data_IF_263531664638
#
_entry.id   IF_263531664638
#
_cell.length_a   1.000
_cell.length_b   1.000
_cell.length_c   1.000
_cell.angle_alpha   90.00
_cell.angle_beta   90.00
_cell.angle_gamma   90.00
#
_symmetry.space_group_name_H-M   'P 1'
#
loop_
_entity.id
_entity.type
_entity.pdbx_description
1 polymer ?
#
# COMPACT_ATOMS: atom_id res chain seq x y z
N UNK A 1 1.25 -53.29 5.29
CA UNK A 1 0.62 -52.03 4.61
C UNK A 1 0.06 -51.27 5.14
N UNK A 2 0.65 -50.22 5.17
CA UNK A 2 -0.25 -48.93 6.09
C UNK A 2 -0.67 -48.02 5.15
N UNK A 3 -2.07 -48.45 5.01
CA UNK A 3 -3.17 -48.15 4.38
C UNK A 3 -3.33 -46.25 4.68
N UNK A 4 -2.45 -45.75 3.95
CA UNK A 4 -3.24 -44.27 3.77
C UNK A 4 -4.24 -43.65 3.61
N UNK A 5 -4.82 -43.59 4.80
CA UNK A 5 -6.33 -42.85 4.67
C UNK A 5 -5.97 -41.44 4.05
N UNK A 6 -6.37 -41.25 3.08
CA UNK A 6 -6.96 -40.33 1.81
C UNK A 6 -7.76 -39.17 2.69
N UNK A 7 -6.81 -38.13 2.85
CA UNK A 7 -7.49 -37.00 3.40
C UNK A 7 -8.34 -36.79 3.11
N UNK A 8 -9.69 -35.98 3.13
CA UNK A 8 -10.42 -35.59 2.85
C UNK A 8 -10.25 -34.41 2.03
N UNK A 9 -10.85 -34.16 0.75
CA UNK A 9 -10.44 -32.86 -0.05
C UNK A 9 -11.02 -31.73 0.68
N UNK A 10 -10.02 -30.82 1.52
CA UNK A 10 -10.54 -29.40 2.01
C UNK A 10 -11.27 -28.25 1.17
N UNK A 11 -12.54 -28.60 1.41
CA UNK A 11 -13.60 -27.47 0.50
C UNK A 11 -12.90 -26.20 0.14
N UNK A 12 -12.42 -25.39 -0.51
CA UNK A 12 -12.05 -23.87 -1.26
C UNK A 12 -12.86 -22.99 -0.86
N UNK A 13 -12.31 -21.88 -0.35
CA UNK A 13 -13.13 -20.58 0.07
C UNK A 13 -13.83 -19.62 -1.45
N UNK A 14 -14.78 -19.34 -1.28
CA UNK A 14 -14.97 -18.29 -2.22
C UNK A 14 -14.32 -17.53 -3.41
N UNK A 15 -13.26 -17.38 -2.76
CA UNK A 15 -11.95 -16.38 -3.74
C UNK A 15 -11.39 -17.25 -4.40
N UNK A 16 -11.15 -18.62 -3.85
CA UNK A 16 -10.41 -19.74 -5.02
C UNK A 16 -11.20 -20.23 -5.66
N UNK A 17 -12.83 -20.05 -5.56
CA UNK A 17 -13.42 -21.24 -6.44
C UNK A 17 -14.27 -20.38 -7.66
N UNK A 18 -14.94 -18.90 -6.76
CA UNK A 18 -15.09 -18.17 -7.97
C UNK A 18 -14.20 -17.12 -8.27
N UNK A 19 -13.35 -16.88 -7.51
CA UNK A 19 -12.57 -15.44 -7.92
C UNK A 19 -12.92 -14.06 -7.23
N UNK A 20 -12.39 -12.95 -7.33
CA UNK A 20 -12.58 -11.74 -7.54
C UNK A 20 -13.56 -11.60 -8.65
N UNK A 21 -14.73 -10.89 -8.80
CA UNK A 21 -15.39 -10.78 -10.11
C UNK A 21 -14.60 -8.95 -10.63
N UNK A 22 -14.44 -9.11 -12.19
CA UNK A 22 -14.27 -8.06 -12.55
C UNK A 22 -14.98 -6.99 -12.15
N UNK A 23 -14.65 -5.73 -11.72
CA UNK A 23 -15.11 -4.80 -11.43
C UNK A 23 -15.97 -3.58 -12.97
N UNK A 24 -15.54 -4.13 -13.99
CA UNK A 24 -15.81 -3.18 -15.37
C UNK A 24 -14.61 -2.14 -15.44
N UNK A 25 -15.40 -1.40 -17.01
CA UNK A 25 -14.41 -0.32 -16.73
C UNK A 25 -14.71 1.30 -16.80
N UNK A 26 -14.05 2.40 -16.56
CA UNK A 26 -14.34 3.43 -16.19
C UNK A 26 -13.97 4.36 -17.35
N UNK A 27 -14.57 5.11 -18.39
CA UNK A 27 -13.51 5.37 -19.64
C UNK A 27 -13.16 4.48 -20.20
N UNK A 28 -11.69 4.02 -20.32
CA UNK A 28 -10.96 3.21 -20.93
C UNK A 28 -9.84 2.14 -19.99
N UNK A 29 -10.10 2.80 -18.58
CA UNK A 29 -8.88 2.21 -17.55
C UNK A 29 -10.11 0.94 -16.66
N UNK A 30 -9.74 0.27 -15.76
CA UNK A 30 -10.17 -0.79 -15.09
C UNK A 30 -10.86 -0.31 -13.51
N UNK A 31 -11.35 -0.54 -13.54
CA UNK A 31 -12.51 -0.40 -12.22
C UNK A 31 -11.28 -0.76 -10.85
N UNK A 32 -11.47 -0.24 -10.04
CA UNK A 32 -10.89 -1.48 -8.84
C UNK A 32 -11.94 -2.80 -8.07
N UNK A 33 -11.48 -3.51 -8.57
CA UNK A 33 -11.78 -4.70 -8.13
C UNK A 33 -12.07 -4.22 -6.51
N UNK A 34 -13.19 -4.54 -5.50
CA UNK A 34 -13.41 -4.97 -4.48
C UNK A 34 -14.15 -6.14 -3.58
N UNK A 35 -13.26 -6.06 -2.85
CA UNK A 35 -13.05 -7.63 -1.95
C UNK A 35 -14.60 -7.70 -0.97
N UNK A 36 -14.86 -6.45 -0.64
CA UNK A 36 -16.10 -6.29 0.56
C UNK A 36 -16.28 -5.53 0.57
N UNK A 37 -17.98 -5.08 1.17
CA UNK A 37 -18.88 -4.30 1.57
C UNK A 37 -18.31 -2.79 2.11
N UNK A 38 -19.14 -2.07 2.37
CA UNK A 38 -18.53 -0.70 3.06
C UNK A 38 -18.40 -1.16 4.75
N UNK A 39 -17.62 -0.47 5.23
CA UNK A 39 -17.82 -0.33 7.27
C UNK A 39 -18.77 0.23 7.48
N UNK A 40 -19.28 0.57 8.61
CA UNK A 40 -20.29 0.73 9.50
C UNK A 40 -20.98 2.31 9.20
N UNK A 41 -19.76 3.01 9.12
CA UNK A 41 -20.02 4.38 8.48
C UNK A 41 -18.39 5.09 7.93
N UNK A 42 -18.49 6.01 7.51
CA UNK A 42 -17.29 7.21 6.94
C UNK A 42 -16.31 7.39 8.29
N UNK A 43 -14.98 6.84 7.40
CA UNK A 43 -13.87 6.70 9.15
C UNK A 43 -12.75 7.75 8.45
N UNK A 44 -12.62 8.87 7.43
CA UNK A 44 -12.08 9.80 7.07
C UNK A 44 -13.18 11.04 7.27
N UNK A 45 -13.94 11.26 7.72
CA UNK A 45 -14.93 12.34 7.57
C UNK A 45 -13.69 13.70 7.77
N UNK A 46 -14.02 14.94 7.17
CA UNK A 46 -12.75 16.14 7.25
C UNK A 46 -11.44 15.67 7.11
N UNK A 47 -11.16 14.58 6.93
CA UNK A 47 -9.31 14.39 6.99
C UNK A 47 -8.87 14.82 5.78
N UNK A 48 -7.76 15.16 5.38
CA UNK A 48 -6.69 15.30 4.34
C UNK A 48 -5.55 14.48 4.18
N UNK A 49 -5.64 13.66 2.95
CA UNK A 49 -4.67 12.52 2.89
C UNK A 49 -4.42 12.63 1.56
N UNK A 50 -2.66 12.56 1.91
CA UNK A 50 -1.64 12.48 0.63
C UNK A 50 -1.23 11.20 0.36
N UNK A 51 -1.33 10.62 -0.83
CA UNK A 51 -0.68 9.56 -1.08
C UNK A 51 0.31 9.30 -2.47
N UNK A 52 1.76 8.73 -2.01
CA UNK A 52 2.41 8.48 -3.38
C UNK A 52 2.42 7.28 -4.40
N UNK A 53 2.52 6.85 -5.48
CA UNK A 53 2.24 6.25 -6.24
C UNK A 53 1.19 5.37 -7.11
N UNK A 54 0.48 6.94 -7.10
CA UNK A 54 -1.34 6.57 -7.28
C UNK A 54 -1.27 6.35 -8.71
N UNK A 55 -0.51 6.54 -9.78
CA UNK A 55 -0.50 6.25 -11.20
C UNK A 55 -1.21 4.92 -11.74
N UNK A 56 -0.66 3.97 -11.09
CA UNK A 56 -0.93 2.81 -11.63
C UNK A 56 -2.68 1.84 -11.58
N UNK A 57 -3.02 2.07 -12.49
CA UNK A 57 -4.21 1.36 -13.08
C UNK A 57 -4.69 0.08 -12.01
N UNK A 58 -3.97 -0.70 -11.71
CA UNK A 58 -4.46 -1.62 -10.59
C UNK A 58 -3.34 -1.49 -9.32
N UNK A 59 -2.89 -0.56 -9.09
CA UNK A 59 -2.26 -0.22 -7.82
C UNK A 59 -2.96 -0.28 -6.43
N UNK A 60 -1.92 -0.29 -5.65
CA UNK A 60 -2.14 -0.04 -3.60
C UNK A 60 -2.59 1.41 -3.70
N UNK A 61 -1.70 2.27 -4.38
CA UNK A 61 -1.75 4.00 -4.31
C UNK A 61 -3.19 4.31 -4.71
N UNK A 62 -3.66 4.21 -5.82
CA UNK A 62 -4.75 4.14 -6.89
C UNK A 62 -5.71 3.30 -5.38
N UNK A 63 -6.03 2.16 -5.27
CA UNK A 63 -7.15 1.54 -4.45
C UNK A 63 -7.44 2.89 -2.96
N UNK A 64 -6.19 2.86 -2.42
CA UNK A 64 -5.91 3.63 -0.96
C UNK A 64 -6.76 4.82 -1.06
N UNK A 65 -6.26 5.38 -2.55
CA UNK A 65 -6.95 6.75 -2.86
C UNK A 65 -8.59 6.55 -3.17
N UNK A 66 -8.88 5.80 -3.18
CA UNK A 66 -10.76 5.31 -3.60
C UNK A 66 -11.30 5.08 -1.98
N UNK A 67 -10.50 4.26 -1.51
CA UNK A 67 -10.96 3.79 0.25
C UNK A 67 -10.77 4.87 0.90
N UNK A 68 -10.06 6.07 0.58
CA UNK A 68 -10.15 7.30 1.56
C UNK A 68 -11.40 8.34 0.99
N UNK A 69 -11.43 8.15 -0.18
CA UNK A 69 -12.42 9.36 -0.93
C UNK A 69 -13.80 8.54 -0.70
N UNK A 70 -14.58 7.38 -0.65
CA UNK A 70 -15.37 6.86 0.01
C UNK A 70 -15.46 6.46 1.40
N UNK A 71 -14.59 7.11 2.30
CA UNK A 71 -15.33 7.00 3.42
C UNK A 71 -14.41 8.80 3.85
N UNK A 72 -15.08 9.20 2.86
CA UNK A 72 -15.59 10.89 3.08
C UNK A 72 -14.05 11.79 3.19
N UNK A 73 -13.19 11.56 2.94
CA UNK A 73 -11.74 12.47 2.97
C UNK A 73 -12.56 14.03 2.52
N UNK A 74 -11.85 14.53 3.46
CA UNK A 74 -12.05 16.00 2.88
C UNK A 74 -11.57 16.46 1.47
N UNK A 75 -10.15 15.93 1.62
CA UNK A 75 -9.28 16.15 0.37
C UNK A 75 -8.44 15.29 0.58
N UNK A 76 -8.00 14.27 -1.11
CA UNK A 76 -7.27 13.26 -1.79
C UNK A 76 -6.02 13.67 -2.47
N UNK A 77 -4.60 13.70 -1.58
CA UNK A 77 -3.85 14.08 -3.33
C UNK A 77 -3.26 12.99 -3.96
N UNK A 78 -3.35 12.62 -4.94
CA UNK A 78 -2.99 11.64 -5.44
C UNK A 78 -1.96 11.65 -6.11
N UNK A 79 -0.66 11.64 -6.42
CA UNK A 79 0.58 11.78 -6.24
C UNK A 79 1.87 10.96 -6.87
N UNK A 80 2.32 10.92 -8.07
CA UNK A 80 3.64 10.22 -8.44
C UNK A 80 4.42 10.77 -9.56
N UNK A 81 5.26 9.92 -9.78
CA UNK A 81 6.44 10.11 -11.04
C UNK A 81 5.57 10.78 -12.21
N UNK A 82 5.06 9.93 -12.87
CA UNK A 82 3.84 9.56 -14.04
C UNK A 82 2.54 10.32 -14.25
N UNK A 83 2.12 11.25 -14.65
CA UNK A 83 1.14 11.52 -14.84
C UNK A 83 -0.27 10.93 -15.85
N UNK A 84 0.40 10.08 -16.64
CA UNK A 84 -0.43 9.44 -17.70
C UNK A 84 -1.87 8.91 -17.16
N UNK A 85 -2.30 8.57 -15.55
CA UNK A 85 -3.46 7.94 -15.48
C UNK A 85 -3.97 8.98 -14.45
N UNK A 86 -3.56 10.31 -13.81
CA UNK A 86 -3.76 10.90 -12.47
C UNK A 86 -5.01 12.26 -12.96
N UNK A 87 -4.69 12.26 -13.80
CA UNK A 87 -5.96 13.11 -14.35
C UNK A 87 -7.59 12.37 -14.51
N UNK A 88 -7.50 10.58 -15.18
CA UNK A 88 -8.34 9.69 -15.26
C UNK A 88 -8.75 9.39 -14.11
N UNK A 89 -8.01 9.19 -12.68
CA UNK A 89 -8.26 8.68 -11.59
C UNK A 89 -8.66 9.78 -10.59
N UNK A 90 -9.07 11.33 -10.96
CA UNK A 90 -9.10 12.07 -10.46
C UNK A 90 -10.85 12.63 -11.14
N UNK A 91 -10.87 11.84 -12.36
CA UNK A 91 -12.32 11.98 -13.17
C UNK A 91 -13.20 10.85 -12.64
N UNK A 92 -12.67 9.55 -12.29
CA UNK A 92 -13.24 8.71 -11.82
C UNK A 92 -14.21 8.89 -10.18
N UNK A 93 -12.69 9.47 -9.36
CA UNK A 93 -12.86 9.61 -8.26
C UNK A 93 -14.26 10.81 -7.97
N UNK A 94 -14.28 11.76 -8.84
CA UNK A 94 -15.22 13.00 -8.69
C UNK A 94 -16.44 12.49 -9.11
N UNK A 95 -16.46 11.40 -9.73
CA UNK A 95 -17.92 10.74 -10.59
C UNK A 95 -18.17 10.01 -9.48
N UNK A 96 -17.70 9.58 -8.49
CA UNK A 96 -18.09 8.83 -7.23
C UNK A 96 -18.25 9.39 -5.99
N UNK A 97 -17.22 10.18 -5.72
CA UNK A 97 -17.13 11.05 -4.45
C UNK A 97 -17.56 12.79 -4.89
N UNK A 98 -18.46 13.32 -5.21
CA UNK A 98 -18.58 14.77 -5.70
C UNK A 98 -18.18 15.51 -4.23
N UNK A 99 -17.91 15.30 -2.99
CA UNK A 99 -17.96 16.04 -1.93
C UNK A 99 -16.61 15.68 -1.55
N UNK A 100 -15.53 14.88 -2.56
CA UNK A 100 -14.26 15.28 -2.21
C UNK A 100 -13.30 15.92 -3.06
N UNK A 101 -12.49 16.48 -2.35
CA UNK A 101 -11.48 17.65 -3.26
C UNK A 101 -9.99 16.15 -3.44
N UNK A 102 -10.37 16.15 -5.19
CA UNK A 102 -9.22 15.14 -5.75
C UNK A 102 -7.77 15.94 -6.37
N UNK A 103 -6.52 16.04 -5.60
CA UNK A 103 -5.91 16.59 -5.78
C UNK A 103 -4.84 15.76 -6.70
N UNK A 104 -4.54 15.93 -8.09
CA UNK A 104 -3.32 15.06 -8.70
C UNK A 104 -2.25 16.10 -9.04
N UNK A 105 -1.11 15.09 -8.63
CA UNK A 105 0.30 16.01 -8.22
C UNK A 105 1.26 15.14 -9.05
N UNK A 106 2.10 16.10 -9.56
CA UNK A 106 3.10 14.82 -10.38
C UNK A 106 4.40 15.75 -9.53
N UNK A 107 5.02 14.18 -9.22
CA UNK A 107 6.64 14.36 -8.72
C UNK A 107 7.27 12.93 -8.46
N UNK A 108 8.57 13.44 -8.30
CA UNK A 108 9.30 12.21 -7.88
C UNK A 108 9.40 12.04 -5.84
N UNK A 109 8.64 11.66 -5.29
CA UNK A 109 8.64 10.96 -4.32
C UNK A 109 9.70 11.47 -3.45
N UNK A 110 11.33 11.33 -4.23
CA UNK A 110 12.20 11.40 -3.30
C UNK A 110 12.83 12.84 -4.02
N UNK A 111 12.41 14.03 -4.17
CA UNK A 111 12.79 14.77 -4.45
C UNK A 111 11.85 15.71 -2.94
N UNK A 112 12.91 15.94 -2.56
CA UNK A 112 12.80 16.99 -1.48
C UNK A 112 12.13 18.10 -1.27
N UNK A 113 12.53 19.00 -2.32
CA UNK A 113 11.64 20.03 -2.24
C UNK A 113 10.50 19.88 -3.07
N UNK A 114 10.02 18.76 -3.46
CA UNK A 114 8.52 18.63 -4.13
C UNK A 114 7.45 18.08 -2.93
N UNK A 115 8.05 17.05 -2.48
CA UNK A 115 7.39 16.66 -1.33
C UNK A 115 7.04 17.53 -0.18
N UNK A 116 7.67 18.81 0.18
CA UNK A 116 7.96 19.82 0.93
C UNK A 116 6.39 20.82 0.72
N UNK A 117 6.68 20.70 -0.66
CA UNK A 117 5.30 21.61 -1.29
C UNK A 117 3.96 21.12 -1.11
N UNK A 118 4.16 19.55 -1.94
CA UNK A 118 2.65 19.32 -1.75
C UNK A 118 2.40 19.22 0.13
N UNK A 119 3.07 18.84 0.58
CA UNK A 119 3.25 18.91 1.93
C UNK A 119 2.01 20.48 2.68
N UNK A 120 2.91 21.48 2.53
CA UNK A 120 2.61 23.35 2.58
C UNK A 120 1.20 23.15 1.68
N UNK A 121 1.52 22.80 0.58
CA UNK A 121 -0.34 22.94 0.11
C UNK A 121 -1.01 22.58 0.36
N UNK A 122 -1.13 21.13 1.20
CA UNK A 122 -2.45 20.63 2.34
C UNK A 122 -2.45 21.56 3.31
N UNK A 123 -1.35 22.06 4.09
CA UNK A 123 -2.08 23.19 5.37
C UNK A 123 -2.03 24.62 4.46
N UNK A 124 -1.83 24.81 3.27
CA UNK A 124 -2.67 25.78 2.85
C UNK A 124 -3.90 25.82 2.63
N UNK A 125 -4.38 24.88 1.82
CA UNK A 125 -5.51 25.01 1.36
C UNK A 125 -6.51 24.43 2.29
N UNK A 126 -6.33 23.63 3.69
CA UNK A 126 -6.95 22.91 4.44
C UNK A 126 -6.75 23.20 6.05
N UNK A 127 -5.85 23.93 6.61
CA UNK A 127 -5.13 23.90 7.66
C UNK A 127 -4.37 23.06 8.15
N UNK A 128 -4.27 21.64 7.90
CA UNK A 128 -4.30 20.08 7.93
C UNK A 128 -3.69 19.49 6.98
N UNK A 129 -2.82 18.45 7.64
CA UNK A 129 -2.78 16.83 7.39
C UNK A 129 -3.14 15.92 8.26
N UNK A 130 -3.47 14.98 7.62
CA UNK A 130 -4.03 13.86 8.92
C UNK A 130 -3.31 12.82 8.33
N UNK A 131 -3.05 12.05 6.76
CA UNK A 131 -2.90 11.06 6.48
C UNK A 131 -1.62 11.35 5.30
N UNK A 132 -0.59 10.62 5.32
CA UNK A 132 0.88 10.16 4.81
C UNK A 132 0.91 8.94 4.31
N UNK A 133 0.50 8.42 3.16
CA UNK A 133 0.89 7.00 2.70
C UNK A 133 1.90 7.26 1.66
N UNK A 134 2.99 6.81 2.07
CA UNK A 134 4.03 6.92 1.58
C UNK A 134 4.29 5.72 0.49
N UNK A 135 3.67 5.55 -0.49
CA UNK A 135 3.17 4.22 -1.07
C UNK A 135 4.28 4.07 -2.53
N UNK A 136 4.92 5.29 -2.83
CA UNK A 136 5.47 4.91 -4.19
C UNK A 136 6.89 4.06 -3.55
N UNK A 137 7.13 3.33 -4.61
CA UNK A 137 8.40 2.46 -5.46
C UNK A 137 8.95 1.36 -6.36
N UNK A 138 9.79 0.90 -6.45
CA UNK A 138 10.04 0.54 -7.55
C UNK A 138 10.80 -1.12 -6.96
N UNK A 139 10.65 -2.16 -8.21
CA UNK A 139 11.31 -3.67 -7.54
C UNK A 139 12.12 -3.70 -9.13
N UNK A 140 12.85 -4.56 -8.65
CA UNK A 140 13.77 -5.41 -9.92
C UNK A 140 13.89 -7.22 -9.60
N UNK A 141 14.09 -7.81 -10.92
CA UNK A 141 14.31 -8.87 -10.80
C UNK A 141 15.36 -9.69 -11.39
N UNK A 142 15.97 -8.57 -11.39
CA UNK A 142 17.65 -8.84 -11.52
C UNK A 142 18.35 -9.78 -10.73
N UNK A 143 19.37 -10.56 -11.38
CA UNK A 143 20.25 -11.47 -10.32
C UNK A 143 21.23 -10.62 -9.76
N UNK A 144 21.16 -11.18 -8.77
CA UNK A 144 22.45 -10.29 -7.33
C UNK A 144 23.66 -10.24 -7.77
N UNK A 145 24.14 -10.62 -8.74
CA UNK A 145 25.63 -10.80 -8.84
C UNK A 145 25.85 -9.68 -10.54
N UNK A 146 24.28 -9.70 -10.93
CA UNK A 146 24.48 -8.76 -12.14
C UNK A 146 23.63 -7.11 -11.70
N UNK A 147 23.58 -6.87 -10.65
CA UNK A 147 23.22 -5.45 -9.93
C UNK A 147 24.42 -4.58 -9.57
N UNK A 148 24.45 -3.84 -10.75
CA UNK A 148 25.84 -2.36 -10.07
C UNK A 148 25.26 -1.70 -8.94
N UNK A 149 25.89 -0.72 -8.33
CA UNK A 149 26.08 0.29 -7.75
C UNK A 149 24.84 1.27 -7.62
N UNK A 150 24.81 1.69 -8.79
CA UNK A 150 24.16 2.83 -9.45
C UNK A 150 22.57 1.85 -9.04
N UNK A 151 21.97 0.94 -9.65
CA UNK A 151 20.96 0.16 -9.46
C UNK A 151 20.39 0.01 -8.18
N UNK A 152 21.33 -0.42 -7.04
CA UNK A 152 21.13 -0.32 -5.79
C UNK A 152 20.93 0.95 -5.35
N UNK A 153 21.41 2.02 -5.83
CA UNK A 153 21.51 3.07 -4.93
C UNK A 153 20.42 3.62 -5.54
N UNK A 154 19.69 3.46 -6.71
CA UNK A 154 18.37 3.80 -7.38
C UNK A 154 16.88 3.22 -6.55
N UNK A 155 17.05 2.04 -6.11
CA UNK A 155 16.55 1.66 -5.23
C UNK A 155 15.70 1.77 -4.15
N UNK A 156 16.93 2.63 -3.17
CA UNK A 156 17.29 3.07 -2.10
C UNK A 156 16.51 4.20 -1.86
N UNK A 157 17.29 4.95 -3.08
CA UNK A 157 16.73 6.20 -3.48
C UNK A 157 14.96 6.90 -3.57
N UNK A 158 14.67 5.51 -3.90
CA UNK A 158 13.30 5.59 -4.87
C UNK A 158 12.45 4.70 -2.92
N UNK A 159 13.09 4.02 -2.76
CA UNK A 159 12.06 3.29 -1.75
C UNK A 159 12.22 3.46 -0.38
N UNK A 160 13.66 4.23 -0.25
CA UNK A 160 13.52 4.56 1.36
C UNK A 160 13.31 6.30 1.69
N UNK A 161 14.47 6.70 0.95
CA UNK A 161 14.35 8.36 1.09
C UNK A 161 13.14 8.72 0.71
N UNK A 162 12.51 8.16 -0.10
CA UNK A 162 10.95 8.95 -0.62
C UNK A 162 10.23 8.43 1.11
N UNK A 163 10.43 7.61 1.39
CA UNK A 163 9.34 7.20 2.37
C UNK A 163 10.01 8.16 3.84
N UNK A 164 11.47 8.51 3.63
CA UNK A 164 11.70 9.46 4.97
C UNK A 164 11.38 10.44 4.87
N UNK A 165 11.98 11.12 3.42
CA UNK A 165 11.15 12.97 3.01
C UNK A 165 9.76 12.92 3.73
N UNK A 166 9.17 11.63 2.86
CA UNK A 166 7.72 12.17 3.24
C UNK A 166 7.27 11.86 4.50
N UNK A 167 8.09 11.14 5.52
CA UNK A 167 7.31 10.79 6.99
C UNK A 167 8.33 12.54 7.56
N UNK A 168 9.14 12.70 7.63
CA UNK A 168 9.64 14.07 7.76
C UNK A 168 9.05 15.05 7.73
N UNK A 169 8.52 15.25 6.09
CA UNK A 169 6.96 16.40 6.09
C UNK A 169 5.84 16.54 6.43
N UNK A 170 5.64 15.59 6.10
CA UNK A 170 4.21 14.87 6.49
C UNK A 170 4.45 15.35 8.61
N UNK A 171 4.95 15.00 9.24
CA UNK A 171 5.46 15.08 10.94
C UNK A 171 5.17 16.59 11.03
N UNK A 172 5.83 17.29 10.12
CA UNK A 172 5.61 18.77 10.24
C UNK A 172 4.58 19.18 10.26
N UNK A 173 3.52 18.99 8.94
CA UNK A 173 2.25 19.31 8.31
C UNK A 173 1.17 19.09 9.60
N UNK A 174 1.74 17.81 10.61
CA UNK A 174 0.75 17.11 11.14
C UNK A 174 0.53 17.58 12.96
N UNK A 175 1.76 18.27 13.02
CA UNK A 175 2.31 18.93 13.99
C UNK A 175 1.24 20.30 14.36
N UNK A 176 0.81 20.64 13.13
CA UNK A 176 -0.03 22.14 13.23
C UNK A 176 -1.26 21.79 13.68
N UNK A 177 -1.96 22.64 14.15
CA UNK A 177 -3.10 23.46 14.92
C UNK A 177 -3.84 23.60 13.99
N UNK A 178 -5.03 23.58 14.02
CA UNK A 178 -6.10 24.75 13.27
C UNK A 178 -7.53 24.36 14.23
N UNK A 179 -8.39 25.27 13.91
CA UNK A 179 -9.84 25.31 14.50
C UNK A 179 -10.53 23.88 14.14
N UNK A 180 -10.58 23.30 13.06
CA UNK A 180 -10.89 21.52 12.57
C UNK A 180 -9.90 20.66 13.16
N UNK A 181 -8.66 20.95 13.44
CA UNK A 181 -8.02 20.21 14.14
C UNK A 181 -6.95 20.68 15.36
N UNK A 182 -7.89 20.99 16.42
CA UNK A 182 -7.13 21.21 17.58
C UNK A 182 -5.82 20.88 18.36
N UNK A 183 -5.74 19.71 18.30
CA UNK A 183 -4.31 18.58 18.84
C UNK A 183 -3.58 18.49 17.90
N UNK A 184 -2.32 18.40 17.70
CA UNK A 184 -1.22 17.85 16.86
C UNK A 184 -1.83 16.14 16.77
N UNK A 185 -1.90 15.36 15.53
CA UNK A 185 -1.79 14.09 15.28
C UNK A 185 -1.76 13.64 13.90
N UNK A 186 -2.45 12.01 13.79
CA UNK A 186 -2.30 12.09 12.18
C UNK A 186 -1.22 10.23 12.25
N UNK A 187 -1.43 10.03 10.76
CA UNK A 187 -0.77 8.98 10.09
C UNK A 187 -0.29 8.37 9.51
N UNK A 188 1.25 8.35 9.34
CA UNK A 188 2.09 7.81 8.26
C UNK A 188 2.38 6.73 8.32
N UNK A 189 2.13 6.03 6.92
CA UNK A 189 2.32 4.95 6.36
C UNK A 189 3.04 4.78 5.48
N UNK A 190 4.48 3.92 5.59
CA UNK A 190 5.34 3.27 4.83
C UNK A 190 5.18 2.25 3.83
N UNK A 191 4.93 2.13 2.61
CA UNK A 191 4.85 0.74 2.07
C UNK A 191 6.06 0.13 1.99
N UNK A 192 6.56 -0.86 3.01
CA UNK A 192 7.13 -2.08 2.57
C UNK A 192 6.77 -2.69 2.09
N UNK A 193 7.22 -4.42 1.77
CA UNK A 193 6.72 -5.53 1.36
C UNK A 193 7.04 -6.95 2.87
N UNK A 194 6.30 -8.03 2.53
CA UNK A 194 7.00 -9.32 3.25
C UNK A 194 8.59 -10.03 2.78
N UNK A 195 9.54 -8.99 1.80
CA UNK A 195 10.48 -8.38 1.19
C UNK A 195 11.63 -8.15 2.12
N UNK A 196 10.67 -7.56 3.23
CA UNK A 196 11.39 -6.44 4.40
C UNK A 196 11.30 -7.26 5.60
N UNK A 197 10.07 -8.06 5.87
CA UNK A 197 10.34 -9.36 6.73
C UNK A 197 11.17 -10.80 6.78
N UNK A 198 11.01 -10.66 5.67
CA UNK A 198 11.83 -12.44 5.57
C UNK A 198 12.31 -12.53 3.75
N UNK A 199 13.15 -13.27 3.93
CA UNK A 199 14.37 -13.32 2.39
C UNK A 199 13.20 -13.84 1.54
N UNK A 200 13.47 -14.33 0.37
CA UNK A 200 12.76 -14.69 -1.03
C UNK A 200 11.14 -14.14 -1.44
N UNK A 201 11.48 -13.00 -1.48
CA UNK A 201 10.09 -12.27 -1.61
C UNK A 201 10.53 -11.01 -2.77
N UNK A 202 11.99 -11.04 -3.02
CA UNK A 202 12.32 -10.07 -3.77
C UNK A 202 13.78 -9.88 -4.07
N UNK A 203 14.13 -9.05 -4.99
CA UNK A 203 15.97 -9.08 -5.05
C UNK A 203 16.32 -8.29 -3.64
N UNK A 204 17.60 -8.16 -4.05
CA UNK A 204 19.03 -7.76 -3.05
C UNK A 204 18.13 -6.71 -2.27
N UNK A 205 18.41 -6.02 -3.70
CA UNK A 205 18.20 -4.44 -2.87
C UNK A 205 16.58 -4.03 -3.01
N UNK A 206 16.08 -4.75 -3.55
CA UNK A 206 14.20 -4.23 -2.59
C UNK A 206 14.39 -5.08 -1.71
N UNK A 207 14.48 -5.96 -1.33
CA UNK A 207 14.48 -6.76 0.47
C UNK A 207 14.96 -5.79 1.32
N UNK A 208 16.70 -5.83 0.72
CA UNK A 208 17.22 -4.44 1.63
C UNK A 208 16.56 -3.33 1.86
N UNK A 209 15.72 -2.27 0.73
CA UNK A 209 15.19 -1.10 0.86
C UNK A 209 13.69 -1.40 1.33
N UNK A 210 13.18 -2.98 1.81
CA UNK A 210 11.44 -2.97 2.47
C UNK A 210 11.89 -3.08 4.13
N UNK A 211 12.94 -3.32 4.18
CA UNK A 211 13.47 -4.04 5.30
C UNK A 211 14.15 -2.68 6.21
N UNK A 212 14.86 -1.20 5.22
CA UNK A 212 14.96 -0.38 5.61
C UNK A 212 13.70 0.66 6.42
N UNK A 213 12.60 0.27 5.64
CA UNK A 213 11.34 1.03 5.53
C UNK A 213 10.50 0.99 6.79
N UNK A 214 10.54 -0.49 6.98
CA UNK A 214 10.20 -1.32 8.73
C UNK A 214 11.15 -0.23 9.94
N UNK A 215 12.11 -0.19 9.73
CA UNK A 215 13.29 0.05 10.55
C UNK A 215 12.83 1.62 10.74
N UNK A 216 12.44 2.37 9.76
CA UNK A 216 12.37 4.02 9.35
C UNK A 216 11.03 4.27 10.05
N UNK A 217 10.08 2.96 10.17
CA UNK A 217 8.31 3.42 10.74
C UNK A 217 8.45 3.17 12.34
N UNK A 218 9.55 2.24 12.12
CA UNK A 218 9.78 2.34 13.97
C UNK A 218 10.59 3.35 14.90
N UNK A 219 11.42 3.23 14.49
CA UNK A 219 12.53 4.62 14.64
C UNK A 219 11.64 6.11 14.47
N UNK A 220 11.07 6.28 13.63
CA UNK A 220 9.75 7.49 13.87
C UNK A 220 9.06 7.27 14.99
N UNK A 221 8.62 6.29 14.87
CA UNK A 221 7.76 6.29 16.04
C UNK A 221 7.58 6.34 17.42
N UNK A 222 9.04 6.36 17.68
CA UNK A 222 9.30 7.25 18.78
C UNK A 222 9.75 8.21 18.48
N UNK A 223 9.93 8.76 17.83
CA UNK A 223 10.43 10.49 17.64
C UNK A 223 9.66 10.82 17.73
N UNK A 224 8.50 10.95 17.65
CA UNK A 224 7.33 11.58 17.54
C UNK A 224 6.30 10.92 18.41
N UNK A 225 6.58 10.35 20.22
CA UNK A 225 6.71 10.51 21.05
C UNK A 225 5.69 11.83 21.83
N UNK A 226 4.35 11.68 21.89
CA UNK A 226 3.69 12.29 22.62
C UNK A 226 3.31 13.64 22.00
N UNK A 227 3.17 13.35 20.32
CA UNK A 227 2.20 14.13 19.08
C UNK A 227 1.14 13.57 19.11
N UNK A 228 0.81 12.71 19.04
CA UNK A 228 -0.37 12.09 18.59
C UNK A 228 -0.21 11.42 17.08
N UNK A 229 0.82 11.73 16.56
CA UNK A 229 0.94 11.13 14.82
C UNK A 229 1.58 9.81 15.20
N UNK A 230 1.57 8.79 14.27
CA UNK A 230 1.43 7.51 14.37
C UNK A 230 2.12 6.91 13.11
N UNK A 231 3.30 5.95 13.30
CA UNK A 231 4.35 5.78 11.53
C UNK A 231 4.21 3.85 12.13
N UNK A 232 3.75 3.50 11.09
CA UNK A 232 3.64 2.49 10.68
C UNK A 232 3.86 1.82 9.32
N UNK A 233 4.42 0.49 9.31
CA UNK A 233 4.83 0.09 7.70
C UNK A 233 3.62 -0.94 7.14
N UNK A 234 3.57 -1.25 5.96
CA UNK A 234 2.09 -1.97 5.28
C UNK A 234 3.34 -3.08 4.67
N UNK A 235 3.34 -4.23 5.07
CA UNK A 235 4.21 -5.30 4.30
C UNK A 235 3.33 -6.12 3.32
N UNK A 236 2.85 -5.68 2.26
CA UNK A 236 2.10 -6.38 1.07
C UNK A 236 3.19 -8.01 0.57
N UNK A 237 2.37 -8.67 0.86
CA UNK A 237 2.59 -10.27 -0.44
C UNK A 237 3.30 -9.90 -1.54
N UNK A 238 2.24 -10.92 -2.49
CA UNK A 238 1.70 -11.21 -3.84
C UNK A 238 0.47 -10.16 -4.23
N UNK A 239 0.51 -8.85 -4.50
CA UNK A 239 -0.48 -8.68 -5.07
C UNK A 239 -0.61 -8.30 -6.65
N UNK A 240 -1.78 -8.37 -6.97
CA UNK A 240 -1.43 -8.22 -8.86
C UNK A 240 -1.95 -6.34 -8.63
N UNK A 241 -1.08 -5.70 -9.49
CA UNK A 241 -0.62 -4.25 -9.50
C UNK A 241 0.20 -4.13 -10.91
N UNK A 242 0.43 -3.69 -10.92
CA UNK A 242 0.99 -2.90 -12.17
C UNK A 242 2.75 -3.16 -11.81
N UNK A 243 3.19 -3.56 -10.35
CA UNK A 243 4.81 -4.03 -10.36
C UNK A 243 4.56 -5.27 -10.89
N UNK A 244 3.73 -6.40 -10.69
CA UNK A 244 3.50 -7.45 -10.30
C UNK A 244 2.77 -7.89 -12.01
N UNK A 245 2.58 -7.14 -12.94
CA UNK A 245 1.68 -7.10 -14.04
C UNK A 245 2.30 -8.26 -15.19
N UNK A 246 3.54 -8.31 -15.16
CA UNK A 246 4.12 -9.20 -15.76
C UNK A 246 4.31 -10.55 -15.92
N UNK A 247 4.24 -10.68 -14.29
CA UNK A 247 4.27 -11.86 -13.51
C UNK A 247 2.90 -12.60 -14.04
N UNK A 248 1.94 -11.71 -13.63
CA UNK A 248 0.67 -12.68 -13.80
C UNK A 248 -0.20 -12.99 -15.35
N UNK A 249 0.25 -11.94 -16.36
CA UNK A 249 0.52 -12.19 -17.34
C UNK A 249 0.94 -13.70 -18.41
N UNK A 250 2.49 -13.67 -17.66
CA UNK A 250 3.32 -14.31 -18.21
C UNK A 250 2.49 -16.11 -17.48
N UNK A 251 2.16 -15.86 -16.39
CA UNK A 251 1.15 -16.95 -15.82
C UNK A 251 -0.48 -17.34 -16.70
N UNK A 252 -0.58 -16.43 -16.80
CA UNK A 252 -1.81 -16.52 -18.10
C UNK A 252 -1.83 -17.14 -18.83
N UNK A 253 -0.58 -16.45 -20.03
CA UNK A 253 -0.45 -17.54 -20.98
C UNK A 253 0.09 -18.84 -21.16
N UNK A 254 0.59 -19.06 -19.59
CA UNK A 254 0.82 -20.55 -19.33
C UNK A 254 -0.06 -21.54 -18.66
N UNK A 255 -1.14 -20.80 -18.46
CA UNK A 255 -2.46 -21.67 -17.99
C UNK A 255 -1.86 -21.64 -16.28
N UNK A 256 -0.97 -21.29 -15.62
CA UNK A 256 -0.72 -21.57 -14.47
C UNK A 256 -0.94 -20.28 -13.57
N UNK A 257 -1.60 -19.05 -13.60
CA UNK A 257 -2.39 -18.51 -13.10
C UNK A 257 -2.98 -18.71 -11.52
N UNK A 258 -3.66 -20.00 -11.52
CA UNK A 258 -4.02 -20.64 -10.20
C UNK A 258 -2.63 -20.84 -9.07
N UNK A 259 -1.22 -20.92 -9.65
CA UNK A 259 -0.26 -21.35 -8.97
C UNK A 259 0.43 -19.84 -8.33
N UNK A 260 -0.56 -18.76 -8.62
CA UNK A 260 0.04 -17.37 -8.10
C UNK A 260 -0.48 -17.38 -6.71
N UNK A 261 0.83 -17.50 -5.38
CA UNK A 261 0.11 -17.03 -4.27
C UNK A 261 0.05 -18.65 -3.33
N UNK A 262 0.44 -19.90 -4.68
CA UNK A 262 0.07 -21.12 -3.88
C UNK A 262 0.54 -21.54 -2.47
N UNK A 263 2.23 -20.81 -2.33
CA UNK A 263 2.83 -21.12 -0.72
C UNK A 263 1.99 -20.03 -0.37
N UNK A 264 1.23 -19.44 -0.01
CA UNK A 264 0.59 -18.67 1.00
C UNK A 264 -0.71 -19.75 1.42
N UNK A 265 -0.72 -19.65 2.81
CA UNK A 265 -1.93 -20.20 3.00
C UNK A 265 -3.40 -19.97 2.90
N UNK A 266 -3.57 -18.92 2.18
CA UNK A 266 -4.86 -18.37 1.79
C UNK A 266 -4.63 -18.87 0.10
N UNK A 267 -3.39 -19.25 -0.65
CA UNK A 267 -3.36 -19.87 -2.05
C UNK A 267 -3.51 -19.06 -3.01
N UNK A 268 -3.59 -17.59 -2.52
CA UNK A 268 -3.66 -16.90 -3.68
C UNK A 268 -3.08 -15.67 -3.79
N UNK A 269 -2.79 -15.10 -4.55
CA UNK A 269 -2.69 -13.64 -4.68
C UNK A 269 -4.06 -12.41 -4.18
N UNK A 270 -3.43 -11.55 -3.93
CA UNK A 270 -4.30 -10.52 -3.55
C UNK A 270 -4.38 -9.47 -4.53
N UNK A 271 -5.75 -8.76 -4.51
CA UNK A 271 -5.91 -7.16 -5.01
C UNK A 271 -5.81 -6.07 -4.18
N UNK A 272 -5.47 -4.73 -4.75
CA UNK A 272 -4.61 -3.50 -4.48
C UNK A 272 -5.69 -3.38 -3.21
N UNK A 273 -7.14 -3.64 -3.30
CA UNK A 273 -8.16 -3.12 -2.41
C UNK A 273 -7.88 -3.75 -1.23
N UNK A 274 -7.52 -5.22 -1.01
CA UNK A 274 -7.20 -5.39 0.14
C UNK A 274 -6.62 -4.92 1.61
N UNK A 275 -5.02 -4.31 0.00
CA UNK A 275 -3.85 -3.60 0.71
C UNK A 275 -4.29 -2.53 1.50
N UNK A 276 -5.23 -1.86 0.41
CA UNK A 276 -5.56 -0.35 0.61
C UNK A 276 -7.06 -0.14 2.19
N UNK A 277 -7.41 -0.90 2.29
CA UNK A 277 -8.66 -1.58 3.50
C UNK A 277 -7.98 -1.44 4.70
N UNK A 278 -6.61 -1.87 4.59
CA UNK A 278 -5.61 -1.54 5.83
C UNK A 278 -5.03 -0.22 5.75
N UNK A 279 -4.41 -0.12 4.73
CA UNK A 279 -4.22 1.70 4.97
C UNK A 279 -5.24 2.29 5.05
N UNK A 280 -6.44 1.89 5.37
CA UNK A 280 -7.89 2.82 5.53
C UNK A 280 -7.74 2.76 6.71
N UNK A 281 -7.76 1.33 7.43
CA UNK A 281 -7.38 1.13 8.94
C UNK A 281 -6.39 2.19 9.80
N UNK A 282 -5.11 1.58 8.74
CA UNK A 282 -4.13 2.66 9.77
C UNK A 282 -4.50 4.29 9.52
N UNK A 283 -4.93 4.68 8.91
CA UNK A 283 -4.97 5.87 8.30
C UNK A 283 -6.17 6.80 9.21
N UNK A 284 -7.09 5.59 9.80
CA UNK A 284 -8.21 5.84 10.88
C UNK A 284 -7.61 6.71 12.04
N UNK A 285 -8.92 6.67 13.24
CA UNK A 285 -8.55 6.55 14.18
C UNK A 285 -8.86 5.23 14.93
N UNK A 286 -9.59 4.17 14.26
CA UNK A 286 -9.39 2.20 14.63
C UNK A 286 -8.19 1.97 14.98
N UNK A 287 -6.92 2.42 14.38
CA UNK A 287 -6.12 2.17 14.66
C UNK A 287 -5.14 3.35 15.74
N UNK A 288 -5.56 3.80 16.80
CA UNK A 288 -5.36 4.68 17.44
C UNK A 288 -4.11 4.12 18.79
N UNK A 289 -4.43 2.86 18.53
CA UNK A 289 -2.62 1.94 19.28
C UNK A 289 -2.06 1.37 18.94
N UNK A 290 -2.06 1.76 17.49
CA UNK A 290 -1.39 1.22 16.27
C UNK A 290 0.04 1.78 15.94
N UNK A 291 0.90 1.64 16.57
CA UNK A 291 2.40 2.85 16.49
C UNK A 291 3.42 2.21 16.65
N UNK A 292 4.48 2.05 15.28
CA UNK A 292 5.59 1.52 15.18
C UNK A 292 5.90 0.00 14.27
N UNK A 293 4.48 -0.42 13.85
CA UNK A 293 4.50 -1.93 13.52
C UNK A 293 4.41 -2.68 12.24
N UNK A 294 4.75 -3.53 11.73
CA UNK A 294 4.89 -3.65 10.55
C UNK A 294 4.22 -4.99 10.03
N UNK A 295 3.14 -4.56 9.25
CA UNK A 295 1.73 -4.83 8.73
C UNK A 295 1.78 -5.95 8.43
N UNK A 296 1.81 -7.25 7.86
CA UNK A 296 2.00 -8.29 6.91
C UNK A 296 0.78 -8.40 6.26
N UNK A 297 0.63 -8.25 5.14
CA UNK A 297 -0.81 -8.26 4.02
C UNK A 297 -0.50 -9.72 3.14
N UNK A 298 -0.10 -10.10 3.16
CA UNK A 298 0.11 -11.72 2.06
C UNK A 298 -0.26 -12.66 2.10
N UNK A 299 -1.39 -13.04 2.84
CA UNK A 299 -2.09 -14.01 2.93
C UNK A 299 -1.73 -15.27 3.81
N UNK A 300 -0.73 -14.63 4.70
CA UNK A 300 -0.04 -16.02 5.79
C UNK A 300 1.06 -16.32 5.31
N UNK A 301 1.84 -15.63 4.31
CA UNK A 301 3.30 -15.89 3.48
C UNK A 301 4.27 -15.66 4.52
N UNK A 302 3.89 -14.66 5.17
CA UNK A 302 5.07 -14.59 6.19
C UNK A 302 5.51 -15.20 7.33
N UNK A 303 4.38 -15.88 7.80
CA UNK A 303 3.20 -16.72 9.19
C UNK A 303 3.83 -17.73 9.47
N UNK A 304 4.98 -18.91 8.45
CA UNK A 304 5.79 -19.73 9.33
C UNK A 304 6.55 -20.13 8.21
N UNK A 305 7.36 -21.31 8.80
CA UNK A 305 8.66 -21.65 7.99
C UNK A 305 8.23 -22.47 6.66
N UNK A 306 9.33 -22.99 5.60
CA UNK A 306 8.68 -24.26 4.55
C UNK A 306 8.23 -24.88 5.35
N UNK A 307 6.57 -25.69 4.73
CA UNK A 307 6.36 -27.03 5.09
C UNK A 307 5.76 -27.47 3.80
N UNK A 308 5.55 -28.92 4.10
CA UNK A 308 4.90 -29.68 3.15
C UNK A 308 3.41 -29.56 3.25
N UNK A 309 2.67 -29.38 2.34
CA UNK A 309 1.06 -29.82 2.55
C UNK A 309 1.10 -31.43 2.87
N UNK A 310 -0.03 -31.34 4.05
CA UNK A 310 -0.38 -32.89 4.49
C UNK A 310 0.41 -33.47 5.22
N UNK A 311 1.48 -32.93 5.89
CA UNK A 311 2.27 -33.59 7.23
C UNK A 311 2.23 -32.11 7.95
N UNK A 312 1.88 -32.79 9.15
CA UNK A 312 2.28 -31.87 10.18
C UNK A 312 3.77 -32.30 10.37
N UNK A 313 4.73 -31.36 11.08
CA UNK A 313 5.52 -31.60 11.52
C UNK A 313 5.50 -31.68 12.93
#
# INVERSE_FOLDING_TARGET
>A
MSTKTKVPKQPLSEQLSVGIPDAGMFEDIPKIRRVAGDSAGPRMKGKVVIVTGANSLQGIGRASAHQYAHNGAKAVFICDYSDNHLETHKRELNSLYPDVDIHPRQFDASNEAAVKAVCEEAIQKYGRLDVYFANAGIATGAVFTDIDSAEFMTMMRVNVLSVFLGAKYAAKAMLLTSPSKPHPSGSIIGTASVAGLRSNAGSTPYSASKAAVVSLMQTISYQLAGTGIRANAICPGVIETGMTSLMYEAARARGTEKKIGQLNPLKRGAVADEVARVALFLGSEESSYVNGQAWAVCGGLSAGHPFVPGRLS
#
